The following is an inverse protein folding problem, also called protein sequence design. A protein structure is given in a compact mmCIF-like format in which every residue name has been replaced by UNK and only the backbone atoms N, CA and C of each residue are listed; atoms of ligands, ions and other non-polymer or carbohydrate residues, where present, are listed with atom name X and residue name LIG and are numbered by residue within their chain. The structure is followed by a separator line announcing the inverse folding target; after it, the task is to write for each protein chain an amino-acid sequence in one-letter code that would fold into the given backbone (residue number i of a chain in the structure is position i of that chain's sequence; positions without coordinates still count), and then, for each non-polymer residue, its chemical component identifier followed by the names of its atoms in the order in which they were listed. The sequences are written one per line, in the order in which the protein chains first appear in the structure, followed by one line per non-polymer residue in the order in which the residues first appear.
data_IF_117456803148
#
_entry.id   IF_117456803148
#
_cell.length_a   1.000
_cell.length_b   1.000
_cell.length_c   1.000
_cell.angle_alpha   90.00
_cell.angle_beta   90.00
_cell.angle_gamma   90.00
#
_symmetry.space_group_name_H-M   'P 1'
#
loop_
_entity.id
_entity.type
_entity.pdbx_description
1 polymer ?
#
# COMPACT_ATOMS: atom_id res chain seq x y z
N UNK A 1 1.31 -23.63 15.35
CA UNK A 1 -0.17 -24.54 15.62
C UNK A 1 -1.24 -24.23 16.24
N UNK A 2 -1.80 -22.71 15.72
CA UNK A 2 -2.71 -21.88 16.05
C UNK A 2 -3.42 -21.29 15.13
N UNK A 3 -3.45 -21.70 13.61
CA UNK A 3 -3.96 -20.92 12.24
C UNK A 3 -5.13 -21.92 11.85
N UNK A 4 -5.51 -23.12 12.56
CA UNK A 4 -6.69 -23.83 11.83
C UNK A 4 -7.91 -23.78 12.46
N UNK A 5 -8.49 -22.74 13.64
CA UNK A 5 -9.50 -22.68 13.62
C UNK A 5 -10.37 -21.77 13.56
N UNK A 6 -9.84 -20.57 12.91
CA UNK A 6 -10.47 -19.54 12.29
C UNK A 6 -11.45 -19.61 11.23
N UNK A 7 -11.28 -20.41 10.07
CA UNK A 7 -12.00 -20.25 9.26
C UNK A 7 -14.10 -20.59 9.86
N UNK A 8 -14.40 -20.97 10.31
CA UNK A 8 -15.31 -20.99 11.22
C UNK A 8 -15.62 -19.89 11.40
N UNK A 9 -14.94 -19.43 12.44
CA UNK A 9 -15.90 -18.41 12.87
C UNK A 9 -16.45 -16.94 11.78
N UNK A 10 -15.77 -16.65 11.15
CA UNK A 10 -16.25 -16.04 9.95
C UNK A 10 -16.91 -16.49 9.35
N UNK A 11 -17.51 -17.50 9.13
CA UNK A 11 -18.15 -18.06 8.34
C UNK A 11 -19.62 -17.96 9.56
N UNK A 12 -19.77 -18.21 10.29
CA UNK A 12 -20.68 -18.02 11.63
C UNK A 12 -21.13 -16.69 11.18
N UNK A 13 -19.92 -15.49 11.69
CA UNK A 13 -20.27 -14.21 11.28
C UNK A 13 -21.09 -13.81 9.97
N UNK A 14 -20.47 -13.73 9.06
CA UNK A 14 -21.08 -14.34 7.69
C UNK A 14 -22.40 -14.20 7.81
N UNK A 15 -22.87 -15.72 8.26
CA UNK A 15 -24.25 -16.13 7.78
C UNK A 15 -25.12 -15.69 9.36
N UNK A 16 -24.88 -14.42 10.40
CA UNK A 16 -25.24 -13.75 10.85
C UNK A 16 -25.64 -12.18 10.24
N UNK A 17 -24.62 -11.92 9.55
CA UNK A 17 -25.03 -10.80 8.79
C UNK A 17 -25.87 -10.59 7.68
N UNK A 18 -26.02 -11.83 7.13
CA UNK A 18 -26.54 -11.78 5.86
C UNK A 18 -28.36 -12.05 6.28
N UNK A 19 -28.33 -12.68 7.38
CA UNK A 19 -29.85 -13.46 7.93
C UNK A 19 -30.15 -11.55 8.52
N UNK A 20 -29.41 -10.37 9.15
CA UNK A 20 -29.42 -9.79 9.76
C UNK A 20 -29.83 -8.35 8.55
N UNK A 21 -29.33 -8.98 7.47
CA UNK A 21 -29.37 -7.60 6.45
C UNK A 21 -30.94 -8.22 5.52
N UNK A 22 -30.91 -9.56 5.26
CA UNK A 22 -32.37 -9.53 4.81
C UNK A 22 -33.10 -9.39 6.12
N UNK A 23 -33.23 -9.83 6.84
CA UNK A 23 -34.18 -8.85 7.75
C UNK A 23 -34.70 -7.68 7.54
N UNK A 24 -33.82 -6.95 7.88
CA UNK A 24 -33.77 -5.67 7.24
C UNK A 24 -34.09 -5.06 6.15
N UNK A 25 -33.97 -5.51 5.35
CA UNK A 25 -34.22 -5.20 3.86
C UNK A 25 -35.68 -5.85 3.80
N UNK A 26 -36.55 -6.79 3.89
CA UNK A 26 -37.49 -7.86 3.62
C UNK A 26 -38.22 -7.02 4.79
N UNK A 27 -37.97 -6.76 6.30
CA UNK A 27 -39.03 -6.44 6.99
C UNK A 27 -38.39 -5.35 8.06
N UNK A 28 -37.29 -4.54 7.90
CA UNK A 28 -37.06 -3.33 8.27
C UNK A 28 -37.61 -2.20 7.94
N UNK A 29 -37.79 -0.88 8.23
CA UNK A 29 -38.81 0.45 8.13
C UNK A 29 -37.68 0.96 6.95
N UNK A 30 -38.66 1.34 6.01
CA UNK A 30 -38.14 2.32 5.01
C UNK A 30 -37.32 3.44 5.41
N UNK A 31 -37.39 3.98 6.54
CA UNK A 31 -37.08 5.23 7.21
C UNK A 31 -36.77 4.87 8.66
N UNK A 32 -35.81 5.72 9.08
CA UNK A 32 -35.48 5.42 10.58
C UNK A 32 -35.64 7.16 11.20
N UNK A 33 -35.84 8.04 10.58
CA UNK A 33 -36.23 9.48 11.24
C UNK A 33 -37.21 8.93 12.57
N UNK A 34 -38.11 8.74 12.08
CA UNK A 34 -39.73 8.84 12.72
C UNK A 34 -39.75 7.61 13.96
N UNK A 35 -39.01 6.57 13.17
CA UNK A 35 -39.12 5.25 14.42
C UNK A 35 -38.01 5.01 15.28
N UNK A 36 -36.72 5.67 15.11
CA UNK A 36 -35.55 5.58 15.77
C UNK A 36 -34.82 6.62 15.79
N UNK A 37 -34.75 7.52 16.07
CA UNK A 37 -34.44 8.70 15.61
C UNK A 37 -32.18 9.04 15.79
N UNK A 38 -32.17 8.03 16.76
CA UNK A 38 -30.63 7.65 17.16
C UNK A 38 -29.99 6.94 15.63
N UNK A 39 -30.94 6.50 15.25
CA UNK A 39 -30.52 5.39 14.10
C UNK A 39 -30.63 6.24 13.01
N UNK A 40 -31.29 7.19 12.80
CA UNK A 40 -32.03 7.91 11.51
C UNK A 40 -30.78 9.05 11.33
N UNK A 41 -30.99 9.75 9.77
CA UNK A 41 -29.77 10.41 9.47
C UNK A 41 -30.06 11.35 7.77
N UNK A 42 -29.95 12.62 8.27
CA UNK A 42 -30.66 13.54 6.88
C UNK A 42 -28.69 13.24 6.19
N UNK A 43 -28.50 12.85 4.88
CA UNK A 43 -27.31 13.35 4.27
C UNK A 43 -26.88 14.75 4.50
N UNK A 44 -27.78 15.55 4.52
CA UNK A 44 -27.38 17.07 4.56
C UNK A 44 -27.21 17.63 6.12
N UNK A 45 -27.65 17.00 7.31
CA UNK A 45 -27.34 16.71 8.50
C UNK A 45 -25.68 16.79 8.85
N UNK A 46 -24.77 17.64 8.50
CA UNK A 46 -23.56 17.92 8.33
C UNK A 46 -23.00 17.15 10.39
N UNK A 47 -23.88 17.52 10.86
CA UNK A 47 -23.56 16.88 12.18
C UNK A 47 -23.47 15.51 13.03
N UNK A 48 -24.86 14.83 12.00
CA UNK A 48 -24.88 13.71 12.32
C UNK A 48 -24.01 12.56 11.31
N UNK A 49 -23.50 13.28 10.50
CA UNK A 49 -22.16 12.67 9.28
C UNK A 49 -21.20 12.90 9.93
N UNK A 50 -20.33 13.93 10.65
CA UNK A 50 -19.60 13.75 11.78
C UNK A 50 -19.50 12.69 12.65
N UNK A 51 -20.71 12.52 13.61
CA UNK A 51 -20.77 11.95 14.50
C UNK A 51 -20.52 10.19 14.37
N UNK A 52 -21.16 9.76 12.95
CA UNK A 52 -21.18 8.81 12.04
C UNK A 52 -19.57 8.76 11.98
N UNK A 53 -18.98 9.68 11.26
CA UNK A 53 -17.42 9.55 11.27
C UNK A 53 -16.75 9.24 12.66
N UNK A 54 -17.07 9.80 13.28
CA UNK A 54 -16.63 10.13 14.81
C UNK A 54 -16.68 8.26 15.58
N UNK A 55 -17.81 7.70 15.00
CA UNK A 55 -17.85 6.56 15.57
C UNK A 55 -17.07 5.50 15.31
N UNK A 56 -17.03 5.48 13.99
CA UNK A 56 -16.56 4.46 12.72
C UNK A 56 -14.70 4.90 13.35
N UNK A 57 -14.42 6.29 13.31
CA UNK A 57 -12.87 6.19 13.61
C UNK A 57 -12.75 5.58 14.83
N UNK A 58 -13.44 5.35 16.10
CA UNK A 58 -13.15 4.49 17.39
C UNK A 58 -13.23 3.48 17.27
N UNK A 59 -13.99 2.55 16.15
CA UNK A 59 -14.19 1.55 16.21
C UNK A 59 -13.21 0.79 15.14
N UNK A 60 -11.97 1.29 14.45
CA UNK A 60 -11.19 0.86 14.08
C UNK A 60 -9.40 0.69 15.50
N UNK A 61 -9.89 -1.11 15.54
CA UNK A 61 -9.06 -1.70 16.08
C UNK A 61 -7.93 -2.77 15.65
N UNK A 62 -6.85 -2.92 15.89
CA UNK A 62 -6.04 -3.61 15.72
C UNK A 62 -5.74 -5.53 16.41
N UNK A 63 -5.26 -6.25 15.73
CA UNK A 63 -5.37 -7.34 16.04
C UNK A 63 -3.78 -8.11 16.35
N UNK A 64 -3.35 -8.96 17.29
CA UNK A 64 -2.17 -9.84 17.93
C UNK A 64 -1.51 -10.67 17.20
N UNK A 65 -0.56 -10.73 16.87
CA UNK A 65 0.62 -11.51 17.84
C UNK A 65 2.21 -11.40 17.73
N UNK A 66 2.65 -10.87 18.77
CA UNK A 66 4.16 -10.88 19.13
C UNK A 66 4.52 -10.13 20.21
N UNK A 67 4.87 -10.43 21.44
CA UNK A 67 5.31 -9.89 22.36
C UNK A 67 6.35 -8.48 21.98
N UNK A 68 6.12 -7.21 21.60
CA UNK A 68 7.37 -6.16 21.18
C UNK A 68 7.69 -5.21 22.63
N UNK A 69 8.96 -5.74 23.37
CA UNK A 69 8.88 -4.88 24.41
C UNK A 69 9.20 -3.72 24.54
N UNK A 70 9.74 -3.24 22.80
CA UNK A 70 10.18 -1.74 23.17
C UNK A 70 10.02 -1.40 21.92
N UNK A 71 8.98 -0.22 21.79
CA UNK A 71 8.29 0.22 21.06
C UNK A 71 8.85 1.40 20.31
N UNK A 72 8.93 1.51 19.37
CA UNK A 72 9.48 3.14 18.95
C UNK A 72 8.29 3.81 18.77
N UNK A 73 8.24 4.85 19.88
CA UNK A 73 7.38 6.05 20.53
C UNK A 73 7.30 7.07 20.27
N UNK A 74 8.99 6.89 19.62
CA UNK A 74 9.84 8.62 18.94
C UNK A 74 8.60 9.09 17.51
N UNK A 75 7.98 10.23 18.09
CA UNK A 75 7.49 10.89 16.22
C UNK A 75 8.42 10.76 15.58
N UNK A 76 9.72 11.79 16.08
CA UNK A 76 10.30 11.70 14.67
C UNK A 76 10.74 10.23 14.13
N UNK A 77 10.49 9.78 14.22
CA UNK A 77 10.78 8.36 13.52
C UNK A 77 9.25 8.45 12.72
N UNK A 78 8.38 7.88 13.33
CA UNK A 78 6.95 7.22 12.79
C UNK A 78 7.02 8.72 12.03
N UNK A 79 6.52 10.08 12.01
CA UNK A 79 6.27 10.73 10.93
C UNK A 79 7.43 10.96 10.17
N UNK A 80 8.25 10.68 10.70
CA UNK A 80 9.92 11.02 9.33
C UNK A 80 9.21 10.24 8.18
N UNK A 81 8.71 8.75 8.51
CA UNK A 81 8.38 7.75 7.13
C UNK A 81 7.12 8.84 6.63
N UNK A 82 6.43 9.19 7.13
CA UNK A 82 5.24 9.85 6.01
C UNK A 82 6.20 10.99 5.34
N UNK A 83 7.30 11.66 5.48
CA UNK A 83 8.00 12.90 5.10
C UNK A 83 8.86 12.08 4.10
N UNK A 84 9.37 11.02 3.55
CA UNK A 84 10.45 10.43 2.94
C UNK A 84 9.60 10.58 1.33
N UNK A 85 11.07 10.33 0.82
CA UNK A 85 10.59 10.62 -0.58
C UNK A 85 10.03 9.07 -1.24
N UNK A 86 9.17 9.07 -2.27
CA UNK A 86 8.57 7.86 -2.93
C UNK A 86 9.14 7.35 -4.43
N UNK A 87 10.63 8.09 -4.06
CA UNK A 87 11.46 7.33 -5.10
C UNK A 87 12.20 6.71 -4.37
N UNK A 88 13.07 5.66 -5.48
CA UNK A 88 14.23 5.22 -5.40
C UNK A 88 15.00 5.16 -4.27
N UNK A 89 15.53 4.25 -3.70
CA UNK A 89 16.26 4.37 -2.01
C UNK A 89 15.89 4.58 -0.98
N UNK A 90 14.57 5.28 -1.12
CA UNK A 90 13.60 6.38 -0.05
C UNK A 90 12.42 5.51 0.18
N UNK A 91 11.75 5.40 -0.37
CA UNK A 91 10.21 4.40 -0.65
C UNK A 91 9.33 4.75 0.77
N UNK A 92 9.07 6.34 0.29
CA UNK A 92 8.43 6.86 1.74
C UNK A 92 7.84 5.63 2.81
N UNK A 93 6.39 5.06 3.28
CA UNK A 93 6.32 4.77 4.54
C UNK A 93 6.47 2.75 3.83
N UNK A 94 6.51 3.09 2.36
CA UNK A 94 6.85 1.05 2.15
C UNK A 94 7.95 0.81 2.78
N UNK A 95 9.09 1.72 2.95
CA UNK A 95 10.36 1.40 3.73
C UNK A 95 10.36 1.36 5.21
N UNK A 96 9.49 1.18 5.22
CA UNK A 96 9.68 0.12 7.05
C UNK A 96 9.95 -1.04 7.45
N UNK A 97 11.42 -1.14 8.35
CA UNK A 97 11.85 -2.48 7.84
C UNK A 97 11.81 -3.21 9.30
N UNK A 98 11.36 -2.43 9.81
CA UNK A 98 11.35 -3.26 11.56
C UNK A 98 10.00 -3.40 12.09
N UNK A 99 9.27 -4.22 13.00
CA UNK A 99 8.42 -4.97 13.46
C UNK A 99 8.04 -3.38 14.19
N UNK A 100 8.82 -2.58 15.55
CA UNK A 100 8.56 -2.10 17.27
C UNK A 100 8.08 -0.73 15.74
N UNK A 101 8.76 -0.41 14.88
CA UNK A 101 8.25 0.60 14.44
C UNK A 101 6.81 1.02 13.35
N UNK A 102 6.14 -0.25 12.87
CA UNK A 102 5.65 -0.54 12.57
C UNK A 102 3.94 -0.94 13.90
N UNK A 103 4.39 -1.56 14.65
CA UNK A 103 3.42 -1.06 15.50
C UNK A 103 3.42 0.19 16.44
N UNK A 104 4.85 0.41 16.54
CA UNK A 104 4.88 2.00 16.98
C UNK A 104 3.75 3.18 16.29
N UNK A 105 3.90 2.78 15.03
CA UNK A 105 2.80 3.91 13.85
C UNK A 105 1.47 3.07 14.02
N UNK A 106 1.56 2.52 14.49
CA UNK A 106 -0.13 1.67 14.37
C UNK A 106 -1.06 2.38 16.35
N UNK A 107 -0.12 2.55 17.16
CA UNK A 107 -0.31 2.92 18.29
C UNK A 107 -0.57 4.49 18.25
N UNK A 108 0.11 5.13 17.64
CA UNK A 108 -0.17 6.03 16.92
C UNK A 108 -1.48 6.38 15.92
N UNK A 109 -1.28 5.85 15.29
CA UNK A 109 -2.59 5.66 14.23
C UNK A 109 -3.62 5.61 14.85
N UNK A 110 -3.61 4.71 15.56
CA UNK A 110 -5.05 4.30 17.17
C UNK A 110 -5.27 5.42 17.91
N UNK A 111 -4.39 6.58 18.44
CA UNK A 111 -4.19 7.53 19.61
C UNK A 111 -4.85 8.44 18.32
N UNK A 112 -4.46 9.05 17.71
CA UNK A 112 -5.44 10.01 16.54
C UNK A 112 -6.65 9.86 15.62
N UNK A 113 -6.76 8.26 15.43
CA UNK A 113 -8.39 7.98 15.07
C UNK A 113 -9.19 7.95 16.51
N UNK A 114 -8.67 7.59 17.73
CA UNK A 114 -9.44 7.77 18.70
C UNK A 114 -10.01 9.61 19.35
N UNK A 115 -8.87 10.18 19.29
CA UNK A 115 -8.74 11.82 19.72
C UNK A 115 -9.58 12.53 18.17
N UNK A 116 -9.51 12.11 17.04
CA UNK A 116 -9.61 12.37 15.95
C UNK A 116 -11.61 12.40 16.16
N UNK A 117 -12.01 11.22 16.36
CA UNK A 117 -13.37 10.92 16.52
C UNK A 117 -14.04 11.13 17.45
N UNK A 118 -13.45 11.62 18.82
CA UNK A 118 -14.11 12.45 19.83
C UNK A 118 -14.20 13.53 19.57
N UNK A 119 -13.23 14.30 18.98
CA UNK A 119 -13.20 15.59 17.96
C UNK A 119 -14.33 15.66 17.00
N UNK A 120 -14.65 14.89 15.99
CA UNK A 120 -15.65 15.07 15.37
C UNK A 120 -16.90 14.84 16.13
N UNK A 121 -17.31 14.13 16.68
CA UNK A 121 -18.05 14.07 17.96
C UNK A 121 -18.72 15.26 18.36
N UNK A 122 -17.69 15.89 18.91
CA UNK A 122 -18.21 17.18 19.84
C UNK A 122 -18.20 18.37 18.90
N UNK A 123 -17.54 18.71 17.69
CA UNK A 123 -17.53 19.43 17.50
C UNK A 123 -18.16 19.43 15.91
N UNK A 124 -18.53 21.11 15.31
CA UNK A 124 -19.52 21.16 13.77
C UNK A 124 -18.57 21.39 13.05
N UNK A 125 -18.55 21.28 11.72
CA UNK A 125 -17.92 21.89 10.65
C UNK A 125 -17.31 23.77 11.09
N UNK A 126 -16.56 23.83 10.51
CA UNK A 126 -15.90 25.65 10.40
C UNK A 126 -16.72 25.99 9.29
N UNK A 127 -16.72 27.33 9.16
CA UNK A 127 -17.29 28.35 8.23
C UNK A 127 -16.38 27.44 6.75
N UNK A 128 -15.16 27.59 6.65
CA UNK A 128 -14.64 27.54 5.60
C UNK A 128 -14.93 26.05 5.27
N UNK A 129 -14.78 25.03 5.99
CA UNK A 129 -14.97 23.48 5.62
C UNK A 129 -16.65 23.87 4.70
N UNK A 130 -17.22 24.15 5.27
CA UNK A 130 -19.29 24.29 4.86
C UNK A 130 -18.74 25.30 3.58
N UNK A 131 -17.70 26.10 3.22
CA UNK A 131 -18.06 26.72 2.00
C UNK A 131 -17.21 25.68 0.64
N UNK A 132 -16.26 24.76 1.29
CA UNK A 132 -14.96 24.21 0.23
C UNK A 132 -15.90 22.89 -0.20
N UNK A 133 -16.93 22.59 0.96
CA UNK A 133 -16.85 20.97 0.54
C UNK A 133 -18.56 21.00 -0.43
N UNK A 134 -18.81 19.56 -1.23
CA UNK A 134 -20.05 19.30 -1.40
C UNK A 134 -20.74 18.84 -0.41
N UNK A 135 -22.00 18.88 0.42
CA UNK A 135 -22.50 18.40 1.04
C UNK A 135 -23.89 17.36 0.70
N UNK A 136 -23.55 16.17 -0.02
CA UNK A 136 -24.56 15.18 -0.45
C UNK A 136 -23.98 13.80 -0.22
N UNK A 137 -24.77 12.79 0.21
CA UNK A 137 -24.46 11.50 -0.02
C UNK A 137 -23.63 11.17 -1.14
N UNK A 138 -24.34 11.46 -2.38
CA UNK A 138 -23.28 11.34 -3.73
C UNK A 138 -21.54 11.78 -3.32
N UNK A 139 -21.37 13.04 -2.79
CA UNK A 139 -20.29 13.73 -2.69
C UNK A 139 -19.57 13.09 -1.73
N UNK A 140 -20.15 12.48 -0.25
CA UNK A 140 -19.61 11.86 0.30
C UNK A 140 -18.81 10.12 0.16
N UNK A 141 -20.00 9.90 -0.74
CA UNK A 141 -19.58 8.62 -1.46
C UNK A 141 -18.22 8.84 -2.01
N UNK A 142 -17.97 9.96 -3.44
CA UNK A 142 -16.68 10.10 -4.30
C UNK A 142 -15.45 10.43 -3.56
N UNK A 143 -15.45 10.71 -2.28
CA UNK A 143 -14.28 11.50 -1.32
C UNK A 143 -14.05 10.06 -0.50
N UNK A 144 -14.91 8.96 -0.15
CA UNK A 144 -14.11 7.95 0.03
C UNK A 144 -14.08 6.20 -1.11
N UNK A 145 -14.48 6.92 -2.27
CA UNK A 145 -13.91 6.27 -3.70
C UNK A 145 -12.54 6.41 -3.57
N UNK A 146 -12.07 7.99 -3.49
CA UNK A 146 -10.89 8.43 -4.47
C UNK A 146 -9.77 8.08 -3.02
N UNK A 147 -10.38 7.91 -1.74
CA UNK A 147 -9.60 7.45 -0.66
C UNK A 147 -9.33 5.68 -0.54
N UNK A 148 -9.90 4.92 -1.03
CA UNK A 148 -9.67 3.93 -1.36
C UNK A 148 -9.18 3.48 -2.56
N UNK A 149 -9.16 4.10 -3.42
CA UNK A 149 -8.43 4.33 -5.04
C UNK A 149 -7.30 4.49 -4.69
N UNK A 150 -6.66 5.59 -3.75
CA UNK A 150 -5.34 5.63 -3.08
C UNK A 150 -4.62 4.59 -2.15
N UNK A 151 -5.71 3.88 -1.15
CA UNK A 151 -4.54 3.03 -0.53
C UNK A 151 -4.90 1.81 -1.69
N UNK A 152 -5.76 1.56 -2.42
CA UNK A 152 -4.78 0.49 -3.39
C UNK A 152 -3.73 0.25 -4.12
N UNK A 153 -3.72 1.75 -4.29
CA UNK A 153 -2.06 1.96 -4.97
C UNK A 153 -1.12 2.01 -4.09
N UNK A 154 -1.28 2.41 -2.74
CA UNK A 154 -0.65 1.81 -1.69
C UNK A 154 -0.23 0.25 -1.61
N UNK A 155 -1.15 -0.31 -1.03
CA UNK A 155 -1.13 -1.75 -0.69
C UNK A 155 -0.47 -2.23 -2.38
N UNK A 156 -0.92 -1.90 -3.02
CA UNK A 156 0.19 -2.46 -4.16
C UNK A 156 1.58 -2.37 -4.53
N UNK A 157 2.11 -1.10 -4.30
CA UNK A 157 3.44 -0.59 -4.07
C UNK A 157 3.75 -1.48 -2.62
N UNK A 158 3.14 -1.45 -1.36
CA UNK A 158 3.62 -2.57 -0.31
C UNK A 158 4.25 -4.12 -0.51
N UNK A 159 2.63 -4.76 -1.07
CA UNK A 159 2.84 -5.99 -1.39
C UNK A 159 4.15 -5.85 -2.43
N UNK A 160 4.76 -5.24 -3.51
CA UNK A 160 5.55 -5.34 -4.19
C UNK A 160 6.62 -5.38 -3.79
N UNK A 161 7.16 -4.54 -2.96
CA UNK A 161 8.59 -4.19 -2.56
C UNK A 161 8.95 -4.14 -1.25
N UNK A 162 7.85 -4.16 0.04
CA UNK A 162 8.22 -4.26 1.21
C UNK A 162 8.36 -5.86 1.97
N UNK A 163 9.17 -6.59 2.34
CA UNK A 163 9.58 -7.60 3.01
C UNK A 163 9.63 -8.12 4.08
N UNK A 164 9.00 -6.84 4.77
CA UNK A 164 9.01 -6.73 6.57
C UNK A 164 7.84 -7.23 6.61
N UNK A 165 6.86 -6.27 6.43
CA UNK A 165 5.06 -6.76 6.38
C UNK A 165 4.59 -7.72 5.77
N UNK A 166 5.30 -8.05 4.59
CA UNK A 166 5.10 -9.20 3.65
C UNK A 166 5.98 -10.08 3.46
N UNK A 167 6.30 -11.21 4.46
CA UNK A 167 7.61 -11.75 4.72
C UNK A 167 7.76 -12.73 3.61
N UNK A 168 8.66 -12.87 2.95
CA UNK A 168 9.16 -13.60 1.60
C UNK A 168 8.94 -14.83 1.87
N UNK A 169 8.95 -15.46 2.78
CA UNK A 169 9.12 -16.91 3.03
C UNK A 169 7.64 -17.25 3.28
N UNK A 170 6.28 -16.40 3.42
CA UNK A 170 4.78 -16.48 2.83
C UNK A 170 4.59 -16.50 1.72
N UNK A 171 4.85 -14.94 1.10
CA UNK A 171 4.63 -14.09 0.06
C UNK A 171 5.61 -14.83 -1.54
N UNK A 172 6.25 -15.60 -0.89
CA UNK A 172 7.76 -15.66 -2.10
C UNK A 172 8.63 -14.34 -2.12
N UNK A 173 9.82 -14.17 -3.09
CA UNK A 173 10.51 -13.18 -3.07
C UNK A 173 9.98 -12.04 -4.05
N UNK A 174 10.07 -10.91 -3.62
CA UNK A 174 9.75 -9.45 -4.31
C UNK A 174 10.88 -9.88 -6.01
N UNK A 175 10.25 -9.01 -6.60
CA UNK A 175 11.05 -8.81 -8.19
C UNK A 175 12.48 -8.52 -7.64
N UNK A 176 12.61 -7.18 -7.30
CA UNK A 176 14.10 -7.14 -6.81
C UNK A 176 14.79 -8.37 -6.02
N UNK A 177 14.08 -9.00 -5.12
CA UNK A 177 14.38 -9.89 -4.20
C UNK A 177 15.22 -11.45 -5.09
N UNK A 178 14.30 -11.44 -6.08
CA UNK A 178 14.71 -12.56 -7.26
C UNK A 178 15.87 -12.03 -8.07
N UNK A 179 15.43 -11.23 -8.05
CA UNK A 179 16.90 -10.45 -9.44
C UNK A 179 18.23 -10.44 -8.81
N UNK A 180 18.30 -9.92 -7.36
CA UNK A 180 19.79 -10.13 -6.80
C UNK A 180 19.74 -11.66 -6.06
N UNK A 181 18.98 -12.02 -6.10
CA UNK A 181 19.13 -13.92 -5.73
C UNK A 181 19.67 -14.14 -7.33
N UNK A 182 19.21 -13.95 -8.52
CA UNK A 182 19.80 -14.85 -9.32
C UNK A 182 21.51 -14.31 -9.46
N UNK A 183 21.62 -12.91 -9.43
CA UNK A 183 23.46 -12.23 -9.46
C UNK A 183 23.79 -12.94 -8.61
N UNK A 184 23.23 -13.03 -7.58
CA UNK A 184 24.11 -14.00 -6.04
C UNK A 184 24.29 -15.25 -6.27
N UNK A 185 23.60 -16.31 -6.89
CA UNK A 185 23.61 -17.75 -7.09
C UNK A 185 24.69 -17.98 -8.70
N UNK A 186 25.29 -17.01 -9.18
CA UNK A 186 26.16 -16.80 -10.78
C UNK A 186 27.31 -16.61 -9.81
N UNK A 187 27.48 -15.35 -9.00
CA UNK A 187 28.24 -15.00 -8.55
C UNK A 187 29.27 -15.89 -7.45
N UNK A 188 28.12 -16.79 -7.03
CA UNK A 188 28.61 -17.88 -5.61
C UNK A 188 29.26 -19.58 -6.74
N UNK A 189 28.36 -19.50 -7.77
CA UNK A 189 29.10 -20.13 -8.77
C UNK A 189 29.91 -20.23 -9.39
N UNK A 190 30.74 -19.24 -9.67
CA UNK A 190 31.54 -18.88 -10.66
C UNK A 190 32.89 -18.84 -9.92
N UNK A 191 32.66 -18.13 -8.51
CA UNK A 191 33.63 -18.08 -7.42
C UNK A 191 34.45 -19.46 -7.38
N UNK A 192 33.26 -20.43 -6.85
CA UNK A 192 33.87 -21.93 -6.74
C UNK A 192 34.58 -22.44 -7.89
N UNK A 193 34.10 -21.91 -9.09
CA UNK A 193 34.58 -22.34 -10.37
C UNK A 193 36.06 -22.11 -10.60
N UNK A 194 36.50 -20.86 -9.41
CA UNK A 194 37.76 -20.27 -9.59
C UNK A 194 38.18 -18.96 -10.27
N UNK A 195 36.67 -18.50 -10.20
CA UNK A 195 37.00 -17.26 -11.37
C UNK A 195 36.79 -15.94 -10.12
N UNK A 196 37.68 -14.98 -10.22
CA UNK A 196 37.95 -13.66 -9.60
C UNK A 196 36.72 -12.56 -10.02
N UNK A 197 35.69 -12.59 -9.15
CA UNK A 197 34.11 -12.00 -9.26
C UNK A 197 34.43 -10.58 -9.03
N UNK A 198 35.38 -9.93 -8.79
CA UNK A 198 36.03 -8.54 -8.23
C UNK A 198 36.34 -7.51 -9.24
N UNK A 199 37.18 -8.43 -10.07
CA UNK A 199 37.82 -8.10 -11.06
C UNK A 199 37.58 -8.76 -12.60
N UNK A 200 36.73 -9.36 -13.09
CA UNK A 200 35.84 -10.00 -13.87
C UNK A 200 34.75 -8.90 -14.28
N UNK A 201 35.79 -8.66 -15.94
CA UNK A 201 34.47 -7.61 -16.56
C UNK A 201 33.88 -7.65 -17.39
N UNK A 202 32.78 -7.69 -17.63
CA UNK A 202 32.01 -8.15 -18.44
C UNK A 202 31.84 -7.34 -19.94
N UNK A 203 30.75 -7.80 -21.24
CA UNK A 203 31.20 -7.10 -22.19
C UNK A 203 30.86 -5.97 -22.65
N UNK A 204 30.12 -4.63 -21.47
CA UNK A 204 29.96 -3.50 -21.73
C UNK A 204 31.48 -2.89 -21.32
N UNK A 205 32.53 -3.22 -20.45
CA UNK A 205 33.47 -3.08 -19.75
C UNK A 205 33.28 -2.60 -18.62
N UNK A 206 31.65 -2.69 -17.34
CA UNK A 206 31.56 -2.78 -16.56
C UNK A 206 32.18 -4.46 -15.83
N UNK A 207 31.87 -4.12 -14.67
CA UNK A 207 32.31 -5.65 -13.80
C UNK A 207 31.16 -6.18 -13.82
N UNK A 208 31.52 -7.71 -14.41
CA UNK A 208 30.27 -9.11 -14.72
C UNK A 208 29.47 -9.23 -13.36
N UNK A 209 30.23 -9.49 -12.22
CA UNK A 209 29.17 -9.43 -10.80
C UNK A 209 29.27 -8.45 -9.97
N UNK A 210 30.30 -7.56 -9.74
CA UNK A 210 29.99 -6.46 -9.07
C UNK A 210 30.44 -5.18 -9.87
N UNK A 211 29.98 -3.75 -9.54
CA UNK A 211 30.02 -2.93 -10.01
C UNK A 211 29.67 -1.50 -8.58
N UNK A 212 29.77 -0.30 -9.21
CA UNK A 212 29.62 0.73 -8.53
C UNK A 212 28.13 1.54 -8.69
N UNK A 213 27.60 2.02 -7.53
CA UNK A 213 25.96 2.56 -7.55
C UNK A 213 26.47 3.88 -8.12
N UNK A 214 25.39 4.82 -8.33
CA UNK A 214 25.96 6.35 -8.48
C UNK A 214 26.20 7.20 -7.60
N UNK A 215 26.53 6.88 -6.22
CA UNK A 215 26.83 7.08 -4.97
C UNK A 215 28.19 6.33 -4.52
N UNK A 216 28.52 5.36 -5.32
CA UNK A 216 30.04 4.98 -5.32
C UNK A 216 29.90 3.39 -4.40
N UNK A 217 28.81 3.02 -3.64
CA UNK A 217 28.58 1.66 -3.16
C UNK A 217 28.99 0.45 -4.26
N UNK A 218 29.30 -0.91 -3.29
CA UNK A 218 29.42 -2.08 -4.42
C UNK A 218 28.14 -2.51 -4.18
N UNK A 219 27.84 -2.73 -5.72
CA UNK A 219 26.40 -3.45 -5.86
C UNK A 219 26.61 -4.69 -6.98
N UNK A 220 25.90 -5.10 -7.14
CA UNK A 220 25.88 -6.76 -8.03
C UNK A 220 25.75 -6.02 -9.51
N UNK A 221 26.37 -6.61 -10.48
CA UNK A 221 26.66 -6.64 -11.62
C UNK A 221 24.99 -6.98 -12.46
N UNK A 222 25.60 -6.29 -14.03
CA UNK A 222 24.45 -6.25 -14.81
C UNK A 222 23.12 -5.70 -14.66
N UNK A 223 22.09 -6.43 -15.25
CA UNK A 223 20.63 -5.47 -15.34
C UNK A 223 19.74 -5.36 -13.76
N UNK A 224 20.29 -6.23 -12.39
CA UNK A 224 19.85 -5.96 -11.23
C UNK A 224 20.42 -4.72 -10.51
N UNK A 225 21.21 -4.22 -11.34
CA UNK A 225 21.97 -2.41 -11.03
C UNK A 225 21.10 -1.62 -10.61
N UNK A 226 19.65 -1.92 -11.36
CA UNK A 226 18.72 -0.94 -10.62
C UNK A 226 17.56 -1.50 -9.01
N UNK A 227 18.26 -2.49 -8.84
CA UNK A 227 17.51 -3.00 -7.49
C UNK A 227 18.93 -2.92 -6.55
N UNK A 228 19.82 -2.45 -6.82
CA UNK A 228 20.53 -2.26 -5.83
C UNK A 228 20.08 -1.98 -4.06
N UNK A 229 19.24 -0.95 -4.07
CA UNK A 229 18.14 -0.77 -2.89
C UNK A 229 17.50 -1.97 -1.69
N UNK A 230 18.00 -2.60 -2.51
CA UNK A 230 17.08 -4.26 -1.96
C UNK A 230 18.04 -4.25 -0.38
N UNK A 231 16.79 -4.58 0.59
CA UNK A 231 17.94 -5.47 1.62
C UNK A 231 17.05 -6.27 2.02
N UNK A 232 17.95 -7.38 2.26
CA UNK A 232 16.77 -9.10 2.57
C UNK A 232 18.38 -9.67 3.47
N UNK A 233 17.22 -10.02 4.16
CA UNK A 233 17.81 -11.04 5.88
C UNK A 233 18.98 -11.69 5.26
N UNK A 234 19.03 -12.29 4.76
CA UNK A 234 20.00 -13.63 3.52
C UNK A 234 20.96 -12.96 2.87
N UNK A 235 21.00 -11.35 2.60
CA UNK A 235 21.99 -10.27 1.65
C UNK A 235 23.11 -9.52 3.10
N UNK A 236 22.13 -9.10 4.06
CA UNK A 236 22.55 -8.34 4.95
C UNK A 236 23.79 -8.67 5.48
N UNK A 237 24.20 -9.76 5.85
CA UNK A 237 25.31 -10.20 6.29
C UNK A 237 26.85 -10.52 5.75
N UNK A 238 26.55 -10.08 4.45
CA UNK A 238 27.49 -9.71 3.32
C UNK A 238 27.58 -8.29 2.69
N UNK A 239 26.90 -7.84 3.44
CA UNK A 239 27.17 -6.06 3.30
C UNK A 239 28.02 -5.08 4.50
N UNK A 240 28.53 -4.49 4.20
CA UNK A 240 29.87 -3.62 4.80
C UNK A 240 29.33 -2.18 4.40
N UNK A 241 30.05 -1.24 5.38
CA UNK A 241 29.68 0.00 5.63
C UNK A 241 29.99 0.83 3.92
N UNK A 242 30.58 0.25 2.63
CA UNK A 242 30.33 0.26 1.31
C UNK A 242 29.37 -0.05 0.27
N UNK A 243 28.78 -0.75 1.12
CA UNK A 243 28.04 -1.68 0.07
C UNK A 243 28.04 -3.35 0.58
N UNK A 244 28.32 -3.95 -0.65
CA UNK A 244 28.72 -5.65 -0.95
C UNK A 244 30.46 -5.40 -0.47
N UNK A 245 30.56 -6.54 0.49
CA UNK A 245 31.87 -6.60 1.12
C UNK A 245 32.65 -7.72 0.51
N UNK A 246 33.43 -7.50 -0.93
CA UNK A 246 34.27 -8.38 -1.44
C UNK A 246 34.90 -9.61 -0.19
N UNK A 247 35.20 -9.08 1.01
CA UNK A 247 36.24 -9.93 2.06
C UNK A 247 35.36 -11.05 2.29
N UNK A 248 33.99 -10.48 2.36
CA UNK A 248 32.70 -11.03 3.33
C UNK A 248 32.67 -12.49 2.01
N UNK A 249 32.23 -11.68 1.19
CA UNK A 249 31.53 -12.58 -0.54
C UNK A 249 32.81 -13.86 -0.68
N UNK A 250 34.07 -13.70 -0.14
CA UNK A 250 35.30 -14.89 -0.40
C UNK A 250 34.88 -15.97 0.64
N UNK A 251 34.52 -15.50 1.60
CA UNK A 251 34.95 -16.27 2.63
C UNK A 251 33.80 -16.97 3.79
N UNK A 252 32.70 -15.96 3.88
CA UNK A 252 31.60 -15.76 5.18
C UNK A 252 30.37 -16.38 4.26
N UNK A 253 30.28 -16.62 3.10
CA UNK A 253 28.89 -17.23 2.61
C UNK A 253 28.80 -18.40 2.77
N UNK A 254 27.35 -18.71 3.08
CA UNK A 254 27.02 -19.65 4.35
C UNK A 254 26.28 -20.05 3.16
N UNK A 255 25.99 -21.74 3.38
CA UNK A 255 25.16 -22.73 2.73
C UNK A 255 23.53 -22.53 2.41
N UNK A 256 23.15 -22.01 4.01
CA UNK A 256 21.66 -21.55 3.62
C UNK A 256 21.50 -20.29 2.63
N UNK A 257 22.50 -19.44 2.54
CA UNK A 257 22.27 -17.92 2.07
C UNK A 257 22.16 -18.28 0.28
N UNK A 258 22.90 -19.79 -0.11
CA UNK A 258 22.69 -20.08 -1.53
C UNK A 258 21.70 -20.98 -1.48
N UNK A 259 21.39 -21.83 -0.64
CA UNK A 259 19.78 -22.32 -1.46
C UNK A 259 19.16 -21.80 -1.07
N UNK A 260 18.44 -20.41 0.03
CA UNK A 260 17.43 -19.12 -0.18
C UNK A 260 17.62 -18.89 -1.56
N UNK A 261 18.97 -18.21 -1.77
CA UNK A 261 18.92 -17.58 -3.40
C UNK A 261 18.33 -18.16 -4.71
N UNK A 262 19.20 -19.70 -4.26
CA UNK A 262 18.90 -20.51 -5.49
C UNK A 262 17.03 -20.35 -5.82
N UNK A 263 16.86 -20.91 -4.50
CA UNK A 263 14.68 -21.14 -4.41
C UNK A 263 14.50 -19.54 -4.81
N UNK A 264 14.64 -18.31 -4.23
CA UNK A 264 14.17 -17.28 -4.47
C UNK A 264 14.14 -16.88 -5.95
N UNK A 265 15.73 -17.12 -6.83
CA UNK A 265 15.74 -17.00 -8.56
C UNK A 265 14.91 -18.00 -8.92
N UNK A 266 14.32 -19.00 -8.76
CA UNK A 266 13.47 -20.14 -8.99
C UNK A 266 11.96 -19.33 -9.05
N UNK A 267 11.98 -19.32 -8.43
CA UNK A 267 10.44 -18.53 -8.08
C UNK A 267 10.40 -17.49 -8.24
N UNK A 268 10.60 -16.18 -8.90
CA UNK A 268 10.57 -14.97 -9.47
C UNK A 268 9.37 -14.68 -9.54
N UNK A 269 8.64 -13.79 -9.65
CA UNK A 269 6.99 -13.60 -9.11
C UNK A 269 6.95 -13.09 -10.89
N UNK A 270 6.90 -14.02 -11.87
CA UNK A 270 6.84 -13.86 -13.31
C UNK A 270 5.94 -14.88 -13.73
N UNK A 271 4.95 -15.14 -14.03
CA UNK A 271 3.92 -15.77 -14.93
C UNK A 271 2.90 -15.27 -16.03
N UNK A 272 2.09 -16.34 -16.28
CA UNK A 272 1.04 -15.65 -17.32
C UNK A 272 -0.21 -16.20 -16.51
N UNK A 273 -1.50 -15.48 -16.97
CA UNK A 273 -2.53 -15.39 -16.40
C UNK A 273 -3.46 -17.16 -16.49
N UNK A 274 -2.63 -17.98 -17.27
CA UNK A 274 -2.91 -19.49 -17.07
C UNK A 274 -2.19 -20.09 -16.11
N UNK A 275 -1.61 -19.34 -15.17
CA UNK A 275 -0.87 -19.99 -13.83
C UNK A 275 0.46 -21.07 -14.80
N UNK A 276 1.16 -20.61 -15.44
CA UNK A 276 2.26 -21.19 -16.06
C UNK A 276 3.58 -19.86 -15.87
N UNK A 277 4.06 -20.48 -14.79
CA UNK A 277 5.95 -19.86 -14.16
C UNK A 277 6.80 -19.27 -15.15
N UNK A 278 7.17 -18.54 -15.36
CA UNK A 278 7.89 -18.06 -15.98
C UNK A 278 7.88 -16.94 -16.80
N UNK A 279 8.83 -16.44 -17.74
CA UNK A 279 9.22 -15.38 -18.72
C UNK A 279 8.18 -15.24 -19.59
N UNK A 280 7.54 -14.10 -19.65
CA UNK A 280 6.40 -14.39 -21.02
C UNK A 280 7.24 -13.96 -22.53
N UNK A 281 7.14 -14.75 -23.75
CA UNK A 281 7.85 -14.04 -24.81
C UNK A 281 6.86 -13.18 -25.11
N UNK A 282 5.94 -12.42 -24.81
CA UNK A 282 5.22 -11.72 -25.30
C UNK A 282 4.39 -10.18 -24.19
N UNK A 283 4.33 -9.10 -24.26
CA UNK A 283 4.26 -8.29 -23.29
C UNK A 283 2.18 -8.19 -22.62
N UNK A 284 2.25 -8.44 -20.90
CA UNK A 284 1.20 -7.89 -20.72
C UNK A 284 1.22 -6.52 -20.01
N UNK A 285 0.09 -5.57 -20.00
CA UNK A 285 0.01 -4.61 -19.17
C UNK A 285 -0.79 -4.47 -18.30
N UNK A 286 -0.64 -4.15 -17.19
CA UNK A 286 -1.72 -4.23 -16.04
C UNK A 286 -2.99 -3.36 -15.77
N UNK A 287 -3.99 -3.64 -15.39
CA UNK A 287 -5.05 -2.53 -15.37
C UNK A 287 -5.35 -2.30 -14.21
N UNK A 288 -5.12 -1.43 -13.07
CA UNK A 288 -5.73 -0.60 -12.35
C UNK A 288 -5.73 0.72 -12.10
N UNK A 289 -7.21 1.26 -11.98
CA UNK A 289 -7.67 2.25 -12.28
C UNK A 289 -9.30 2.33 -11.69
N UNK A 290 -9.99 1.70 -11.48
CA UNK A 290 -11.96 1.55 -11.60
C UNK A 290 -12.40 2.50 -10.39
N UNK A 291 -11.22 2.08 -9.39
CA UNK A 291 -12.13 2.96 -8.12
C UNK A 291 -11.76 4.92 -8.29
N UNK A 292 -10.42 5.01 -9.21
CA UNK A 292 -10.46 6.12 -9.16
C UNK A 292 -11.33 6.94 -10.82
N UNK A 293 -11.86 5.83 -11.22
CA UNK A 293 -12.49 6.20 -11.96
C UNK A 293 -14.13 6.65 -11.60
N UNK A 294 -14.72 5.70 -10.59
CA UNK A 294 -15.45 5.91 -9.96
C UNK A 294 -15.48 6.85 -9.00
N UNK A 295 -14.34 7.43 -8.60
CA UNK A 295 -14.21 8.84 -7.75
C UNK A 295 -14.66 9.93 -8.89
N UNK A 296 -14.28 10.10 -9.64
CA UNK A 296 -14.38 11.33 -10.60
C UNK A 296 -15.73 11.38 -11.21
N UNK A 297 -16.10 10.31 -11.66
CA UNK A 297 -17.38 10.03 -12.19
C UNK A 297 -18.91 10.47 -10.80
N UNK A 298 -18.88 10.15 -9.76
CA UNK A 298 -19.50 10.46 -8.73
C UNK A 298 -19.32 12.09 -8.06
N UNK A 299 -17.59 12.69 -7.76
CA UNK A 299 -17.33 13.90 -7.65
C UNK A 299 -18.19 14.77 -8.63
N UNK A 300 -17.66 14.35 -9.87
CA UNK A 300 -18.42 15.52 -10.92
C UNK A 300 -19.54 15.48 -11.04
N UNK A 301 -20.48 14.42 -10.72
CA UNK A 301 -22.10 14.49 -10.80
C UNK A 301 -22.56 15.09 -9.47
N UNK A 302 -21.96 14.91 -8.10
CA UNK A 302 -22.32 15.72 -7.22
C UNK A 302 -22.16 17.01 -6.97
N UNK A 303 -20.94 17.38 -7.63
CA UNK A 303 -21.03 18.84 -7.97
C UNK A 303 -21.70 19.29 -8.91
N UNK A 304 -21.87 19.15 -9.88
CA UNK A 304 -23.45 19.21 -11.06
C UNK A 304 -25.11 19.22 -10.41
N UNK A 305 -25.15 18.19 -9.76
CA UNK A 305 -26.18 17.98 -8.94
C UNK A 305 -26.75 19.10 -7.92
N UNK A 306 -25.33 19.31 -7.40
CA UNK A 306 -25.30 20.50 -6.16
C UNK A 306 -26.09 21.90 -6.75
N UNK A 307 -25.46 22.11 -8.55
CA UNK A 307 -25.56 23.51 -8.64
C UNK A 307 -26.90 23.24 -9.94
N UNK A 308 -27.54 22.36 -9.87
CA UNK A 308 -29.00 21.88 -10.46
C UNK A 308 -28.99 21.87 -12.07
N UNK A 309 -27.77 21.28 -12.56
CA UNK A 309 -27.68 21.18 -13.74
C UNK A 309 -27.27 19.87 -14.53
N UNK A 310 -27.34 18.97 -13.50
CA UNK A 310 -27.00 17.54 -13.87
C UNK A 310 -27.49 16.92 -14.71
N UNK A 311 -28.65 17.37 -15.15
CA UNK A 311 -29.57 16.70 -16.46
C UNK A 311 -29.16 17.40 -17.67
N UNK A 312 -28.62 18.35 -17.87
CA UNK A 312 -28.50 19.53 -19.44
C UNK A 312 -28.46 20.40 -19.14
N UNK A 313 -28.07 21.17 -20.10
CA UNK A 313 -28.12 23.18 -20.31
C UNK A 313 -29.48 23.15 -20.38
N UNK A 314 -30.51 25.00 -19.64
CA UNK A 314 -31.57 24.87 -19.52
C UNK A 314 -31.04 25.93 -20.97
N UNK A 315 -32.02 25.53 -21.80
CA UNK A 315 -31.93 26.36 -22.94
C UNK A 315 -32.63 28.02 -23.39
N UNK A 316 -33.33 27.88 -21.85
CA UNK A 316 -33.68 29.64 -21.67
C UNK A 316 -32.41 30.60 -21.40
N UNK A 317 -31.71 29.81 -20.39
CA UNK A 317 -30.59 30.32 -19.94
C UNK A 317 -29.15 29.38 -19.97
N UNK A 318 -28.81 29.42 -21.25
CA UNK A 318 -27.38 28.91 -21.51
C UNK A 318 -26.03 30.07 -20.97
N UNK A 319 -25.99 29.88 -20.24
CA UNK A 319 -24.37 30.60 -19.78
C UNK A 319 -23.58 30.45 -20.74
N UNK A 320 -23.19 30.50 -21.55
CA UNK A 320 -22.11 30.67 -22.81
C UNK A 320 -22.47 31.70 -23.37
N UNK A 321 -23.85 32.01 -23.62
CA UNK A 321 -24.43 32.74 -24.47
C UNK A 321 -24.10 34.36 -23.42
N UNK A 322 -24.38 34.25 -22.20
CA UNK A 322 -24.20 35.73 -21.38
C UNK A 322 -22.47 36.21 -21.28
N UNK A 323 -21.48 35.35 -22.05
CA UNK A 323 -19.90 35.17 -21.86
C UNK A 323 -19.72 36.13 -23.18
N UNK A 324 -18.78 37.23 -22.53
CA UNK A 324 -17.68 37.76 -24.26
C UNK A 324 -17.44 37.38 -24.53
N UNK A 325 -17.40 37.22 -26.19
CA UNK A 325 -16.91 36.20 -26.81
C UNK A 325 -15.27 36.72 -27.02
N UNK A 326 -14.38 35.43 -27.00
CA UNK A 326 -13.00 35.64 -26.92
C UNK A 326 -12.01 35.86 -27.89
N UNK A 327 -12.83 36.58 -28.98
CA UNK A 327 -12.17 37.27 -30.24
C UNK A 327 -12.55 38.77 -30.00
#
# INVERSE_FOLDING_TARGET
MAAQDQPHENLIFHEEYWALAAFIMHYGTETLEESFPFFGYMRKDRNKMTTILGIHLILAREGDVRKITNLTLSPNIIFGYLLKSPFGGEGWIVSVDDLEDIIGGHVWLGSICILGGIWHILTKPFAWARCALVWSGEAYLSYSLGALAFFGFIACCFVWFNNTAYPSEFYGPTGPEASQAQAFTFLVRDQRLGANVGSAQGPTGLGKYLMRSPIGEVIFGGETMRFWDLRAPWLESLRGPNGLDLSRLKKDIQPWQEWRSAEYMTHAPLGSLNSVGGVATDQCKSIMSLLEVGHLWHAGRARTAAAGFEKGIDRDFETVLSMTPLN
#
